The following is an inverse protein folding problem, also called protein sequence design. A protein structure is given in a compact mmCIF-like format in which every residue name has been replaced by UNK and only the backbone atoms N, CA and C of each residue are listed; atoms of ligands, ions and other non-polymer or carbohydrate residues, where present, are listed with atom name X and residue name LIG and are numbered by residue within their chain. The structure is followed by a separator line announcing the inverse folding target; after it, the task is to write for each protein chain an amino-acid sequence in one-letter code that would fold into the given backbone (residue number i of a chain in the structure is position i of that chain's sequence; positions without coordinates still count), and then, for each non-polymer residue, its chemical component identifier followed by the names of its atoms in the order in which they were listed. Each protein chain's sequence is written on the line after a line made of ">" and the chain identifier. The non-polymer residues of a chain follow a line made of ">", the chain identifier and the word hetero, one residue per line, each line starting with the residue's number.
data_IF_360003518589
#
_entry.id   IF_360003518589
#
_cell.length_a   1.000
_cell.length_b   1.000
_cell.length_c   1.000
_cell.angle_alpha   90.00
_cell.angle_beta   90.00
_cell.angle_gamma   90.00
#
_symmetry.space_group_name_H-M   'P 1'
#
loop_
_entity.id
_entity.type
_entity.pdbx_description
1 polymer ?
#
# COMPACT_ATOMS: atom_id res chain seq x y z
N UNK A 1 1.21 15.93 -15.72
CA UNK A 1 0.01 16.53 -15.12
C UNK A 1 1.20 16.66 -13.59
N UNK A 2 1.81 17.48 -12.93
CA UNK A 2 2.73 17.57 -12.18
C UNK A 2 1.50 17.51 -10.60
N UNK A 3 1.95 16.65 -10.04
CA UNK A 3 1.05 16.33 -8.50
C UNK A 3 1.24 17.87 -7.52
N UNK A 4 0.08 18.31 -7.11
CA UNK A 4 -0.01 18.98 -6.12
C UNK A 4 0.79 18.19 -4.53
N UNK A 5 1.89 18.42 -3.92
CA UNK A 5 1.96 17.95 -2.74
C UNK A 5 0.85 18.41 -1.45
N UNK A 6 0.82 19.16 -1.82
CA UNK A 6 -0.47 19.24 -0.68
C UNK A 6 -1.33 18.34 -0.37
N UNK A 7 -2.03 17.62 -1.76
CA UNK A 7 -3.14 16.94 -1.78
C UNK A 7 -2.31 15.51 -1.43
N UNK A 8 -1.08 14.96 -1.18
CA UNK A 8 -0.52 14.08 -0.73
C UNK A 8 -0.55 13.39 0.42
N UNK A 9 -0.91 12.19 0.99
CA UNK A 9 -0.91 11.76 2.72
C UNK A 9 0.04 12.20 3.31
N UNK A 10 1.38 12.72 2.47
CA UNK A 10 2.91 13.09 3.75
C UNK A 10 2.72 14.42 4.10
N UNK A 11 2.00 15.43 2.67
CA UNK A 11 2.04 16.75 3.43
C UNK A 11 0.49 16.78 3.54
N UNK A 12 -0.31 16.51 3.94
CA UNK A 12 -1.66 16.50 4.05
C UNK A 12 -1.97 17.39 5.40
N UNK A 13 -2.79 18.87 4.90
CA UNK A 13 -2.81 19.90 5.61
C UNK A 13 -2.20 20.59 6.05
N UNK A 14 -0.82 20.85 5.26
CA UNK A 14 0.07 21.77 5.30
C UNK A 14 -0.31 22.70 3.98
N UNK A 15 0.33 23.65 4.51
CA UNK A 15 -0.36 24.73 2.86
C UNK A 15 1.12 25.01 2.51
N UNK A 16 1.39 25.17 0.76
CA UNK A 16 2.07 25.19 -0.25
C UNK A 16 2.89 25.92 0.19
N UNK A 17 3.59 26.69 0.96
CA UNK A 17 4.29 27.93 1.22
C UNK A 17 5.27 27.10 2.56
N UNK A 18 4.41 26.15 3.63
CA UNK A 18 4.87 25.88 4.28
C UNK A 18 5.79 24.01 4.13
N UNK A 19 5.26 24.01 2.80
CA UNK A 19 5.64 22.54 2.07
C UNK A 19 7.02 23.35 1.11
N UNK A 20 7.20 24.26 0.44
CA UNK A 20 8.29 24.78 0.03
C UNK A 20 9.58 25.05 1.22
N UNK A 21 9.29 25.71 2.23
CA UNK A 21 10.34 25.78 3.28
C UNK A 21 10.50 24.45 3.69
N UNK A 22 9.67 23.41 4.28
CA UNK A 22 10.20 22.10 4.21
C UNK A 22 11.32 21.26 3.42
N UNK A 23 10.94 21.44 2.09
CA UNK A 23 11.22 20.43 1.57
C UNK A 23 12.80 20.83 1.42
N UNK A 24 13.33 22.17 1.75
CA UNK A 24 14.73 22.99 1.99
C UNK A 24 15.25 22.24 3.16
N UNK A 25 14.62 22.47 4.51
CA UNK A 25 14.87 21.40 5.80
C UNK A 25 15.44 20.00 5.94
N UNK A 26 14.35 19.64 4.23
CA UNK A 26 14.18 17.77 4.60
C UNK A 26 15.41 17.45 3.09
N UNK A 27 16.09 18.74 2.64
CA UNK A 27 16.96 17.76 1.97
C UNK A 27 16.52 17.30 0.37
N UNK A 28 14.96 17.34 0.33
CA UNK A 28 14.44 17.03 -0.41
C UNK A 28 15.37 17.13 -2.38
N UNK A 29 15.11 16.15 -2.60
CA UNK A 29 15.53 16.16 -4.09
C UNK A 29 14.50 15.63 -5.32
N UNK A 30 14.27 16.09 -6.07
CA UNK A 30 13.96 15.41 -7.10
C UNK A 30 14.56 14.85 -7.82
N UNK A 31 13.72 13.52 -8.47
CA UNK A 31 14.74 12.22 -9.12
C UNK A 31 13.88 12.31 -10.80
N UNK A 32 14.41 12.18 -11.87
CA UNK A 32 13.53 11.52 -12.93
C UNK A 32 14.47 9.97 -12.92
N UNK A 33 13.40 8.88 -13.11
CA UNK A 33 13.85 7.65 -13.40
C UNK A 33 13.85 6.84 -14.74
N UNK A 34 14.14 6.29 -15.77
CA UNK A 34 13.98 5.92 -16.48
C UNK A 34 12.95 4.63 -16.63
N UNK A 35 11.98 3.44 -17.47
CA UNK A 35 11.12 2.47 -17.55
C UNK A 35 11.96 1.63 -17.34
N UNK A 36 12.05 1.03 -16.17
CA UNK A 36 12.96 -0.89 -15.35
C UNK A 36 14.18 0.39 -14.65
N UNK A 37 14.12 1.35 -14.46
CA UNK A 37 15.22 1.85 -13.51
C UNK A 37 15.49 1.43 -12.16
N UNK A 38 15.90 0.62 -11.32
CA UNK A 38 16.08 0.41 -10.28
C UNK A 38 16.26 1.66 -9.51
N UNK A 39 15.63 1.83 -8.47
CA UNK A 39 15.26 3.39 -7.61
C UNK A 39 16.19 3.17 -6.17
N UNK A 40 16.15 1.63 -5.77
CA UNK A 40 16.45 1.34 -4.73
C UNK A 40 16.30 -0.30 -4.59
N UNK A 41 17.79 -0.98 -4.73
CA UNK A 41 18.38 -1.88 -5.19
C UNK A 41 18.00 -2.80 -3.73
N UNK A 42 17.43 -4.46 -3.74
CA UNK A 42 17.46 -5.30 -2.98
C UNK A 42 18.77 -5.47 -2.27
N UNK A 43 18.69 -6.02 -0.90
CA UNK A 43 20.15 -6.08 -0.10
C UNK A 43 20.11 -4.79 0.13
N UNK A 44 20.36 -3.32 -0.20
CA UNK A 44 20.88 -2.20 0.51
C UNK A 44 20.07 -1.68 1.43
N UNK A 45 20.67 -1.00 2.59
CA UNK A 45 19.72 -0.24 3.50
C UNK A 45 19.58 1.38 2.42
N UNK A 46 18.31 2.09 3.06
CA UNK A 46 18.13 3.29 2.35
C UNK A 46 17.80 4.00 3.30
N UNK A 47 18.59 5.95 3.82
CA UNK A 47 17.56 6.43 4.69
C UNK A 47 16.66 7.05 3.58
N UNK A 48 16.44 7.33 2.54
CA UNK A 48 15.63 8.11 1.96
C UNK A 48 14.03 7.49 1.88
N UNK A 49 12.97 8.18 2.07
CA UNK A 49 11.55 8.15 1.99
C UNK A 49 11.34 8.59 0.49
N UNK A 50 10.38 8.28 -0.63
CA UNK A 50 10.58 8.57 -1.79
C UNK A 50 8.47 8.86 -2.14
N UNK A 51 8.46 10.11 -2.76
CA UNK A 51 7.34 10.14 -3.00
C UNK A 51 6.85 10.83 -4.49
N UNK A 52 6.39 9.61 -5.28
CA UNK A 52 5.60 9.54 -6.70
C UNK A 52 5.11 10.94 -6.83
N UNK A 53 5.89 11.74 -7.77
CA UNK A 53 5.53 12.91 -8.53
C UNK A 53 4.44 12.86 -9.89
N UNK A 54 5.41 11.60 -10.70
CA UNK A 54 4.82 11.12 -12.09
C UNK A 54 5.51 10.20 -12.27
N UNK A 55 4.42 9.24 -13.07
CA UNK A 55 4.69 7.90 -13.40
C UNK A 55 3.98 7.02 -12.14
N UNK A 56 5.10 5.79 -12.46
CA UNK A 56 4.47 4.41 -11.27
C UNK A 56 5.80 3.77 -10.26
N UNK A 57 6.06 3.54 -9.71
CA UNK A 57 6.60 3.03 -8.68
C UNK A 57 6.20 1.38 -8.85
N UNK A 58 7.18 0.40 -9.04
CA UNK A 58 6.53 -1.06 -8.51
C UNK A 58 7.43 -1.62 -6.83
N UNK A 59 6.70 -2.41 -6.18
CA UNK A 59 7.72 -3.21 -5.46
C UNK A 59 7.40 -4.11 -5.80
N UNK A 60 8.93 -4.89 -5.94
CA UNK A 60 8.58 -6.25 -6.62
C UNK A 60 10.01 -7.13 -5.88
N UNK A 61 9.71 -8.59 -5.57
CA UNK A 61 10.52 -9.63 -5.04
C UNK A 61 11.18 -10.25 -5.99
N UNK A 62 12.52 -10.86 -6.49
CA UNK A 62 12.96 -11.70 -7.25
C UNK A 62 13.26 -12.62 -6.61
N UNK A 63 13.36 -13.82 -7.14
CA UNK A 63 13.58 -15.39 -6.13
C UNK A 63 14.94 -15.79 -7.14
N UNK A 64 15.49 -16.43 -6.24
CA UNK A 64 16.67 -17.42 -6.83
C UNK A 64 16.60 -18.17 -8.70
N UNK A 65 15.64 -18.13 -8.91
CA UNK A 65 15.11 -18.47 -10.45
C UNK A 65 15.19 -17.87 -11.33
N UNK A 66 14.79 -16.11 -11.17
CA UNK A 66 14.90 -15.16 -12.00
C UNK A 66 13.73 -14.50 -12.02
N UNK A 67 12.79 -15.32 -11.26
CA UNK A 67 11.14 -15.09 -10.97
C UNK A 67 10.99 -13.73 -10.68
N UNK A 68 10.28 -12.48 -11.32
CA UNK A 68 9.71 -11.44 -10.65
C UNK A 68 8.75 -11.32 -10.22
N UNK A 69 8.13 -11.16 -8.99
CA UNK A 69 6.98 -11.02 -8.14
C UNK A 69 6.32 -9.62 -7.74
N UNK A 70 5.73 -9.09 -8.40
CA UNK A 70 5.69 -7.50 -7.96
C UNK A 70 4.27 -7.50 -6.84
N UNK A 71 4.80 -6.96 -5.68
CA UNK A 71 3.75 -6.69 -4.50
C UNK A 71 3.00 -5.47 -4.53
N UNK A 72 3.66 -5.08 -5.15
CA UNK A 72 2.84 -3.52 -5.06
C UNK A 72 2.84 -2.26 -5.77
N UNK A 73 2.08 -1.73 -6.29
CA UNK A 73 2.46 -0.52 -7.31
C UNK A 73 1.69 0.68 -7.05
N UNK A 74 2.47 1.12 -6.87
CA UNK A 74 2.24 3.03 -6.40
C UNK A 74 2.55 4.23 -7.67
N UNK A 75 1.21 4.73 -7.60
CA UNK A 75 0.92 6.14 -8.18
C UNK A 75 1.21 7.17 -7.56
N UNK A 76 1.05 8.45 -8.81
CA UNK A 76 1.57 9.64 -8.34
C UNK A 76 0.51 10.31 -6.56
N UNK A 77 1.63 10.38 -5.55
CA UNK A 77 1.18 11.25 -4.60
C UNK A 77 1.50 10.02 -3.60
N UNK A 78 1.80 8.75 -3.99
CA UNK A 78 2.19 7.39 -3.06
C UNK A 78 3.20 8.14 -2.34
N UNK A 79 3.93 7.29 -1.46
CA UNK A 79 4.92 7.40 -0.49
C UNK A 79 5.96 5.90 -0.53
N UNK A 80 6.83 5.16 -0.82
CA UNK A 80 7.78 4.66 -1.03
C UNK A 80 8.74 4.36 -0.11
N UNK A 81 9.40 3.14 0.43
CA UNK A 81 10.32 2.84 1.29
C UNK A 81 10.30 3.38 2.49
N UNK A 82 9.44 3.89 2.99
CA UNK A 82 9.44 4.42 4.49
C UNK A 82 9.49 3.40 5.82
N UNK A 83 8.98 2.35 5.49
CA UNK A 83 9.02 1.54 6.31
C UNK A 83 11.05 1.13 6.84
N UNK A 84 11.39 0.64 5.58
CA UNK A 84 13.02 0.31 5.72
C UNK A 84 13.88 1.93 6.15
N UNK A 85 13.41 2.90 5.45
CA UNK A 85 14.14 4.34 5.75
C UNK A 85 13.71 4.56 7.40
N UNK A 86 13.06 4.29 8.17
CA UNK A 86 12.20 4.67 9.35
C UNK A 86 13.36 3.85 10.35
N UNK A 87 13.60 2.70 9.59
CA UNK A 87 14.52 1.41 10.46
C UNK A 87 16.05 1.39 10.38
N UNK A 88 16.80 1.99 10.77
CA UNK A 88 18.18 2.13 10.67
C UNK A 88 18.62 0.83 10.22
N UNK A 89 20.07 0.88 9.07
CA UNK A 89 20.75 -0.30 8.77
C UNK A 89 19.89 -1.48 8.54
N UNK A 90 18.37 -1.05 8.42
CA UNK A 90 17.41 -2.49 7.80
C UNK A 90 17.65 -2.57 6.18
N UNK A 91 18.16 -3.87 5.60
CA UNK A 91 18.31 -3.78 4.14
C UNK A 91 17.48 -3.84 3.59
N UNK A 92 16.83 -3.62 2.46
CA UNK A 92 15.55 -3.93 1.64
C UNK A 92 15.20 -5.15 1.27
N UNK A 93 14.23 -5.94 1.54
CA UNK A 93 14.11 -7.39 0.99
C UNK A 93 13.46 -7.29 -0.35
N UNK A 94 13.53 -6.49 -1.31
CA UNK A 94 12.54 -5.95 -2.68
C UNK A 94 13.20 -5.12 -2.98
N UNK A 95 13.07 -5.11 -4.40
CA UNK A 95 13.87 -3.83 -5.48
C UNK A 95 12.67 -3.03 -5.28
N UNK A 96 12.66 -1.89 -5.69
CA UNK A 96 11.94 -0.62 -5.62
C UNK A 96 11.73 0.13 -7.13
N UNK A 97 11.43 -0.49 -8.20
CA UNK A 97 11.83 -0.45 -9.48
C UNK A 97 10.37 0.68 -10.59
N UNK A 98 11.17 1.55 -11.12
CA UNK A 98 10.05 2.58 -11.72
C UNK A 98 9.63 1.90 -13.18
N UNK A 99 8.24 1.88 -12.75
CA UNK A 99 7.26 0.57 -13.85
C UNK A 99 7.19 1.50 -15.89
N UNK A 100 7.59 2.69 -15.53
CA UNK A 100 7.33 3.66 -16.67
C UNK A 100 8.07 4.89 -15.85
N UNK A 101 8.65 5.64 -16.56
CA UNK A 101 9.60 7.14 -16.71
C UNK A 101 8.73 7.95 -15.88
N UNK A 102 9.41 7.89 -14.69
CA UNK A 102 9.73 8.25 -13.21
C UNK A 102 9.69 9.26 -12.52
N UNK A 103 9.08 10.31 -11.87
CA UNK A 103 9.62 11.48 -11.02
C UNK A 103 9.38 11.25 -9.82
N UNK A 104 10.16 10.99 -8.92
CA UNK A 104 9.97 11.21 -7.45
C UNK A 104 10.60 11.89 -6.40
N UNK A 105 10.37 12.34 -5.70
CA UNK A 105 10.85 13.31 -4.38
C UNK A 105 11.55 12.54 -3.34
N UNK A 106 12.71 12.46 -3.24
CA UNK A 106 13.40 11.84 -2.16
C UNK A 106 13.76 12.54 -0.65
N UNK A 107 13.56 12.17 0.04
CA UNK A 107 13.22 13.03 1.54
C UNK A 107 14.36 12.60 2.48
N UNK A 108 15.16 12.85 2.90
CA UNK A 108 15.84 12.12 3.91
C UNK A 108 15.42 11.87 5.31
N UNK A 109 14.44 10.94 5.85
CA UNK A 109 14.14 10.19 6.55
C UNK A 109 14.72 10.74 8.42
N UNK A 110 16.15 10.83 8.28
CA UNK A 110 16.47 11.40 9.30
C UNK A 110 16.37 12.61 9.52
N UNK A 111 16.19 13.62 9.08
CA UNK A 111 15.62 14.96 9.02
C UNK A 111 14.43 15.02 9.12
N UNK A 112 13.66 14.11 8.65
CA UNK A 112 11.84 13.94 8.90
C UNK A 112 11.71 13.71 10.33
N UNK A 113 12.41 12.53 11.13
CA UNK A 113 12.67 12.48 12.44
C UNK A 113 13.32 13.67 13.89
N UNK A 114 14.16 13.97 12.82
CA UNK A 114 14.75 14.59 14.02
C UNK A 114 14.08 16.05 14.35
N UNK A 115 13.97 16.65 15.20
CA UNK A 115 12.96 17.99 15.33
C UNK A 115 14.23 18.95 15.30
N UNK A 116 13.99 20.10 14.08
CA UNK A 116 14.64 21.38 14.26
C UNK A 116 14.90 22.19 15.49
N UNK A 117 16.05 22.90 15.41
CA UNK A 117 16.35 23.28 16.67
C UNK A 117 14.79 24.41 17.63
N UNK A 118 14.01 24.85 16.79
CA UNK A 118 12.58 25.53 16.79
C UNK A 118 11.52 24.35 17.21
N UNK A 119 11.27 23.62 17.54
CA UNK A 119 10.55 22.39 17.26
C UNK A 119 9.16 23.21 16.28
N UNK A 120 9.10 22.84 15.65
CA UNK A 120 8.59 24.04 14.37
C UNK A 120 7.09 23.18 14.23
N UNK A 121 6.30 23.51 13.79
CA UNK A 121 4.86 23.06 13.67
C UNK A 121 4.51 22.07 12.59
N UNK A 122 5.42 22.69 11.58
CA UNK A 122 5.55 21.80 10.35
C UNK A 122 6.10 20.30 10.38
N UNK A 123 7.10 20.28 11.26
CA UNK A 123 7.55 19.59 11.28
C UNK A 123 7.07 18.36 12.03
N UNK A 124 6.30 18.56 13.57
CA UNK A 124 5.47 17.96 14.10
C UNK A 124 4.18 17.30 13.40
N UNK A 125 3.35 18.31 12.30
CA UNK A 125 2.81 17.87 11.41
C UNK A 125 3.15 16.89 10.57
N UNK A 126 4.15 16.52 10.02
CA UNK A 126 5.01 16.02 8.99
C UNK A 126 4.96 14.44 9.79
N UNK A 127 5.58 14.52 10.71
CA UNK A 127 6.01 13.39 11.33
C UNK A 127 4.92 12.51 11.90
N UNK A 128 3.94 13.70 12.08
CA UNK A 128 2.04 12.88 12.43
C UNK A 128 1.44 12.33 11.05
N UNK A 129 1.56 12.98 10.03
CA UNK A 129 1.40 12.26 9.27
C UNK A 129 2.10 11.16 8.49
N UNK A 130 3.22 10.99 8.32
CA UNK A 130 3.93 9.81 8.55
C UNK A 130 3.83 8.88 9.33
N UNK A 131 3.37 8.85 11.01
CA UNK A 131 3.10 7.67 11.61
C UNK A 131 1.75 7.30 11.07
N UNK A 132 0.40 8.27 10.46
CA UNK A 132 -0.71 8.16 10.02
C UNK A 132 -0.46 6.91 9.12
N UNK A 133 0.61 7.60 7.91
CA UNK A 133 0.60 6.46 6.97
C UNK A 133 1.32 4.69 7.34
N UNK A 134 2.16 5.16 8.28
CA UNK A 134 2.92 4.15 8.41
C UNK A 134 1.67 2.83 9.36
N UNK A 135 0.67 3.58 10.38
CA UNK A 135 -0.18 2.83 10.85
C UNK A 135 -1.18 2.19 9.75
N UNK A 136 -1.57 3.09 8.65
CA UNK A 136 -2.70 2.58 7.80
C UNK A 136 -1.95 1.34 7.21
N UNK A 137 -0.80 1.43 6.16
CA UNK A 137 -0.13 0.52 5.75
C UNK A 137 -0.16 -1.13 7.00
N UNK A 138 0.36 -0.48 8.22
CA UNK A 138 0.11 -1.91 9.08
C UNK A 138 -1.04 -2.16 9.39
N UNK A 139 -2.06 -1.78 9.22
CA UNK A 139 -3.37 -1.92 9.52
C UNK A 139 -4.19 -2.78 7.87
N UNK A 140 -3.45 -2.62 7.09
CA UNK A 140 -3.65 -3.25 6.26
C UNK A 140 -3.26 -4.80 5.68
N UNK A 141 -1.74 -4.29 6.40
CA UNK A 141 -1.21 -5.79 6.46
C UNK A 141 -1.75 -7.00 7.53
N UNK A 142 -2.05 -6.19 8.49
CA UNK A 142 -2.62 -6.99 9.50
C UNK A 142 -4.35 -7.40 9.10
N UNK A 143 -4.95 -6.90 8.45
CA UNK A 143 -6.23 -7.45 7.61
C UNK A 143 -6.11 -8.75 6.77
N UNK A 144 -5.17 -8.46 5.92
CA UNK A 144 -4.39 -9.38 4.77
C UNK A 144 -4.18 -10.46 5.32
N UNK A 145 -2.92 -10.35 6.82
CA UNK A 145 -3.09 -11.75 7.31
C UNK A 145 -4.25 -12.49 7.93
N UNK A 146 -5.05 -11.89 8.97
CA UNK A 146 -6.04 -12.35 8.94
C UNK A 146 -6.84 -12.80 8.14
N UNK A 147 -7.11 -12.45 7.20
CA UNK A 147 -7.69 -13.41 5.80
C UNK A 147 -7.34 -14.13 4.99
N UNK A 148 -5.58 -14.41 4.92
CA UNK A 148 -5.13 -15.23 3.96
C UNK A 148 -4.71 -16.34 5.11
N UNK A 149 -4.72 -16.09 6.60
CA UNK A 149 -4.25 -16.83 7.55
C UNK A 149 -5.52 -18.20 7.47
N UNK A 150 -6.43 -18.46 7.23
CA UNK A 150 -7.37 -19.49 6.99
C UNK A 150 -6.89 -20.49 6.23
N UNK A 151 -6.87 -21.77 6.03
CA UNK A 151 -6.34 -23.15 5.14
C UNK A 151 -7.04 -22.94 4.34
N UNK A 152 -8.58 -22.84 4.11
CA UNK A 152 -9.26 -23.24 2.95
C UNK A 152 -9.81 -21.39 2.23
N UNK A 153 -9.83 -21.70 0.86
CA UNK A 153 -10.58 -20.68 0.19
C UNK A 153 -11.45 -20.24 0.72
N UNK A 154 -12.88 -20.91 1.33
CA UNK A 154 -13.79 -20.63 1.66
C UNK A 154 -13.68 -19.55 3.01
N UNK A 155 -12.82 -20.16 3.96
CA UNK A 155 -12.71 -19.57 5.39
C UNK A 155 -12.03 -18.26 5.33
N UNK A 156 -11.02 -18.25 3.93
CA UNK A 156 -10.65 -16.85 3.83
C UNK A 156 -12.05 -15.98 3.06
N UNK A 157 -12.72 -15.98 1.76
CA UNK A 157 -14.00 -15.72 1.80
C UNK A 157 -14.77 -15.08 2.84
N UNK A 158 -15.23 -16.39 3.83
CA UNK A 158 -15.54 -15.90 4.98
C UNK A 158 -15.00 -14.87 6.25
N UNK A 159 -14.19 -14.82 6.13
CA UNK A 159 -12.78 -14.03 6.96
C UNK A 159 -13.20 -12.37 6.26
N UNK A 160 -13.29 -12.18 5.15
CA UNK A 160 -13.03 -11.32 4.40
C UNK A 160 -14.39 -10.85 4.74
N UNK A 161 -15.38 -11.53 4.29
CA UNK A 161 -17.11 -11.05 3.98
C UNK A 161 -17.22 -10.77 5.33
N UNK A 162 -16.42 -11.55 6.77
CA UNK A 162 -17.20 -10.53 7.86
C UNK A 162 -17.07 -9.27 8.36
N UNK A 163 -15.49 -8.84 7.77
CA UNK A 163 -14.83 -7.89 7.84
C UNK A 163 -15.86 -6.66 7.18
N UNK A 164 -15.88 -7.19 5.64
CA UNK A 164 -17.05 -6.33 5.02
C UNK A 164 -18.35 -6.07 5.84
N UNK A 165 -19.20 -7.19 6.27
CA UNK A 165 -20.64 -6.93 7.08
C UNK A 165 -20.03 -5.88 8.70
N UNK A 166 -19.25 -6.12 9.13
CA UNK A 166 -18.64 -5.40 9.80
C UNK A 166 -18.33 -3.92 10.09
N UNK A 167 -17.88 -3.35 8.66
CA UNK A 167 -17.59 -2.32 8.86
C UNK A 167 -18.85 -1.45 7.89
N UNK A 168 -19.94 -2.06 6.96
CA UNK A 168 -20.54 -1.42 6.67
C UNK A 168 -21.89 -1.48 7.02
N UNK A 169 -22.36 -2.46 8.01
CA UNK A 169 -22.99 -3.03 9.05
C UNK A 169 -24.61 -3.59 7.85
N UNK A 170 -24.23 -4.69 7.09
CA UNK A 170 -25.02 -4.64 6.32
C UNK A 170 -24.45 -6.38 5.81
N UNK A 171 -25.28 -6.88 5.42
CA UNK A 171 -24.71 -8.37 4.46
C UNK A 171 -24.82 -8.10 3.61
N UNK A 172 -25.46 -7.24 2.64
CA UNK A 172 -25.20 -6.66 1.18
C UNK A 172 -24.26 -5.67 1.20
N UNK A 173 -23.23 -5.67 0.34
CA UNK A 173 -22.39 -4.76 0.56
C UNK A 173 -21.43 -5.02 -1.05
N UNK A 174 -20.40 -3.62 -1.92
CA UNK A 174 -19.77 -3.96 -2.82
C UNK A 174 -18.49 -4.09 -2.31
N UNK A 175 -17.57 -4.50 -2.74
CA UNK A 175 -16.42 -5.13 -2.79
C UNK A 175 -15.39 -4.15 -3.81
N UNK A 176 -14.17 -3.61 -3.39
CA UNK A 176 -13.28 -3.01 -4.68
C UNK A 176 -12.42 -3.57 -5.11
N UNK A 177 -12.34 -4.78 -5.17
CA UNK A 177 -11.92 -5.70 -6.04
C UNK A 177 -12.31 -6.14 -7.01
N UNK A 178 -12.17 -6.49 -8.59
CA UNK A 178 -12.41 -7.32 -9.32
C UNK A 178 -12.37 -8.53 -9.15
N UNK A 179 -12.09 -9.81 -9.98
CA UNK A 179 -12.17 -11.50 -9.39
C UNK A 179 -10.76 -11.42 -9.39
N UNK A 180 -9.92 -10.91 -10.11
CA UNK A 180 -8.46 -11.46 -10.32
C UNK A 180 -7.60 -10.32 -8.48
N UNK A 181 -8.16 -9.07 -8.83
CA UNK A 181 -7.36 -8.68 -7.53
C UNK A 181 -8.24 -8.96 -5.76
N UNK A 182 -8.65 -9.82 -6.08
CA UNK A 182 -9.83 -10.47 -5.05
C UNK A 182 -8.75 -11.62 -4.57
N UNK A 183 -8.78 -12.65 -5.84
CA UNK A 183 -7.39 -13.73 -5.93
C UNK A 183 -6.03 -12.94 -4.97
N UNK A 184 -5.62 -12.29 -5.73
CA UNK A 184 -4.44 -11.59 -5.39
C UNK A 184 -4.66 -11.39 -4.02
N UNK A 185 -5.53 -10.69 -3.50
CA UNK A 185 -5.61 -10.24 -2.21
C UNK A 185 -5.68 -11.15 -1.32
N UNK A 186 -6.52 -12.78 -1.22
CA UNK A 186 -6.39 -13.76 -0.71
C UNK A 186 -5.27 -14.80 -0.94
N UNK A 187 -4.08 -14.20 -2.09
CA UNK A 187 -3.14 -15.17 -2.20
C UNK A 187 -3.55 -16.91 -2.17
N UNK A 188 -4.61 -16.80 -3.68
CA UNK A 188 -5.30 -17.55 -4.06
C UNK A 188 -5.48 -17.43 -5.72
N UNK A 189 -5.12 -18.90 -6.45
CA UNK A 189 -5.32 -18.82 -7.56
C UNK A 189 -7.31 -18.42 -7.80
N UNK A 190 -7.11 -17.60 -9.34
CA UNK A 190 -8.14 -16.84 -9.71
C UNK A 190 -9.23 -17.76 -10.10
N UNK A 191 -8.48 -19.07 -10.41
CA UNK A 191 -9.94 -19.75 -11.50
C UNK A 191 -10.31 -20.56 -9.71
N UNK A 192 -9.47 -21.23 -9.12
CA UNK A 192 -10.26 -21.09 -7.63
C UNK A 192 -11.01 -20.96 -6.76
N UNK A 193 -10.41 -19.92 -6.89
CA UNK A 193 -11.51 -18.57 -6.05
C UNK A 193 -12.71 -18.39 -6.97
N UNK A 194 -13.19 -18.47 -8.00
CA UNK A 194 -14.32 -18.93 -8.74
C UNK A 194 -15.14 -20.30 -8.83
N UNK A 195 -14.24 -20.74 -8.79
CA UNK A 195 -14.76 -22.37 -8.28
C UNK A 195 -15.52 -22.42 -7.33
N UNK A 196 -14.74 -21.84 -5.62
CA UNK A 196 -15.15 -21.59 -4.46
C UNK A 196 -16.54 -20.57 -4.50
N UNK A 197 -16.26 -19.70 -4.97
CA UNK A 197 -17.41 -18.47 -5.17
C UNK A 197 -18.81 -19.06 -5.68
N UNK A 198 -18.84 -20.18 -6.97
CA UNK A 198 -19.59 -20.70 -7.46
C UNK A 198 -20.26 -22.07 -6.44
N UNK A 199 -19.67 -22.60 -5.81
CA UNK A 199 -19.58 -23.60 -4.77
C UNK A 199 -20.60 -22.85 -3.55
N UNK A 200 -19.83 -22.04 -3.13
CA UNK A 200 -20.76 -20.91 -2.11
C UNK A 200 -21.90 -20.58 -2.48
N UNK A 201 -22.02 -20.16 -3.57
CA UNK A 201 -23.31 -20.11 -4.22
C UNK A 201 -24.74 -20.95 -4.60
N UNK A 202 -23.82 -22.42 -4.45
CA UNK A 202 -25.29 -23.58 -4.53
C UNK A 202 -24.96 -24.03 -3.28
N UNK A 203 -24.34 -23.41 -2.77
CA UNK A 203 -24.52 -24.19 -1.08
C UNK A 203 -25.32 -23.07 -0.25
N UNK A 204 -25.97 -21.81 -1.31
CA UNK A 204 -26.60 -21.29 -0.31
C UNK A 204 -26.53 -19.96 0.21
N UNK A 205 -24.82 -19.80 0.94
CA UNK A 205 -24.25 -19.01 1.48
C UNK A 205 -24.18 -17.77 1.09
N UNK A 206 -24.08 -17.34 -0.13
CA UNK A 206 -23.81 -16.13 -0.89
C UNK A 206 -24.55 -15.99 -2.23
N UNK A 207 -25.06 -14.91 -2.66
CA UNK A 207 -25.70 -14.37 -3.99
C UNK A 207 -24.39 -13.43 -4.45
N UNK A 208 -23.90 -13.47 -5.76
CA UNK A 208 -23.22 -12.39 -6.37
C UNK A 208 -23.27 -11.99 -7.44
N UNK A 209 -23.00 -10.39 -7.63
CA UNK A 209 -23.11 -9.77 -9.18
C UNK A 209 -21.91 -9.50 -9.35
N UNK A 210 -21.19 -9.29 -9.93
CA UNK A 210 -20.11 -8.82 -10.46
C UNK A 210 -18.96 -8.69 -8.99
N UNK A 211 -19.45 -7.47 -8.59
CA UNK A 211 -18.69 -6.79 -7.22
C UNK A 211 -19.08 -7.02 -6.17
N UNK A 212 -20.56 -7.11 -6.49
CA UNK A 212 -21.85 -6.93 -5.43
C UNK A 212 -21.82 -8.29 -4.32
N UNK A 213 -21.52 -8.54 -3.35
CA UNK A 213 -22.04 -10.01 -2.64
C UNK A 213 -23.28 -9.56 -1.32
N UNK A 214 -23.90 -10.50 -1.52
CA UNK A 214 -25.39 -10.59 -0.64
C UNK A 214 -24.79 -12.25 0.18
N UNK A 215 -24.27 -11.89 1.83
CA UNK A 215 -24.28 -13.07 2.49
C UNK A 215 -25.12 -13.61 3.25
N UNK A 216 -25.70 -14.77 3.54
CA UNK A 216 -26.81 -15.07 4.14
C UNK A 216 -26.12 -14.96 5.51
N UNK A 217 -27.34 -14.76 6.58
CA UNK A 217 -27.20 -14.61 7.82
C UNK A 217 -27.00 -15.86 8.92
N UNK A 218 -27.49 -16.97 7.87
CA UNK A 218 -27.05 -18.23 8.68
C UNK A 218 -25.94 -18.80 8.30
N UNK A 219 -24.86 -18.90 8.58
CA UNK A 219 -23.76 -19.98 8.30
C UNK A 219 -23.52 -20.41 9.54
N UNK A 220 -24.13 -21.77 9.67
CA UNK A 220 -23.85 -23.01 10.19
C UNK A 220 -22.48 -23.16 10.06
N UNK A 221 -21.99 -23.09 11.24
CA UNK A 221 -20.43 -23.47 11.25
C UNK A 221 -19.78 -24.85 11.49
#
# INVERSE_FOLDING_TARGET
>A
MQINLANTRLFRGMEPSDIEEMLGCLHAKEHAFQKGEIIFPEGTATEPIGVVLSGRVIIEMGDVWGNNSVLSSIGPGGVFAEAYACVPGEPLMVNVTAAEDTRALLLNIRRVLEPCANVCPRHVRLVRNLLTLCSEKNLQLSRRVLHTGPKSIRKRLLSYFSECIKRTGSYSFDIPYNRQQLADYLSVERSALSNELSLMRRDGLIRYEKNHFDVMEQIDG
#
